data_IF_731736215956
#
_entry.id   IF_731736215956
#
_cell.length_a   1.000
_cell.length_b   1.000
_cell.length_c   1.000
_cell.angle_alpha   90.00
_cell.angle_beta   90.00
_cell.angle_gamma   90.00
#
_symmetry.space_group_name_H-M   'P 1'
#
loop_
_entity.id
_entity.type
_entity.pdbx_description
1 polymer ?
#
# COMPACT_ATOMS: atom_id res chain seq x y z
N UNK A 1 8.60 3.51 -0.89
CA UNK A 1 8.59 2.98 0.00
C UNK A 1 9.50 2.28 0.76
N UNK A 2 9.19 2.91 2.23
CA UNK A 2 10.30 2.39 3.12
C UNK A 2 9.51 1.16 3.97
N UNK A 3 9.91 0.37 4.71
CA UNK A 3 10.02 -0.29 5.62
C UNK A 3 10.85 -0.37 6.92
N UNK A 4 9.62 -0.27 7.80
CA UNK A 4 10.25 0.10 9.21
C UNK A 4 10.20 -0.58 10.07
N UNK A 5 10.64 -1.51 10.80
CA UNK A 5 9.78 -2.72 11.56
C UNK A 5 8.84 -2.89 11.08
N UNK A 6 7.88 -3.23 12.09
CA UNK A 6 6.59 -3.34 11.44
C UNK A 6 5.13 -2.56 10.66
N UNK A 7 6.08 -1.17 10.40
CA UNK A 7 5.49 -0.34 9.63
C UNK A 7 5.62 -0.34 8.19
N UNK A 8 4.98 0.21 7.38
CA UNK A 8 5.12 0.52 6.15
C UNK A 8 4.60 1.59 5.79
N UNK A 9 5.71 3.12 5.24
CA UNK A 9 5.44 4.24 4.69
C UNK A 9 5.37 4.25 3.46
N UNK A 10 4.28 4.74 3.03
CA UNK A 10 3.68 4.57 1.27
C UNK A 10 3.42 6.46 1.23
N UNK A 11 4.50 7.03 0.21
CA UNK A 11 4.06 8.68 -0.60
C UNK A 11 3.31 7.93 -1.75
N UNK A 12 2.31 8.54 -1.71
CA UNK A 12 1.37 8.21 -3.03
C UNK A 12 1.26 10.05 -3.76
N UNK A 13 1.51 10.39 -4.95
CA UNK A 13 1.42 11.48 -5.47
C UNK A 13 0.08 11.33 -6.30
N UNK A 14 -0.73 13.15 -6.20
CA UNK A 14 -1.64 13.38 -7.31
C UNK A 14 -1.84 14.47 -7.62
N UNK A 15 -2.78 14.50 -9.02
CA UNK A 15 -2.43 15.71 -9.39
C UNK A 15 -3.52 16.26 -9.04
N UNK A 16 -4.07 17.43 -8.40
CA UNK A 16 -5.13 18.49 -8.25
C UNK A 16 -4.92 20.04 -9.11
N UNK A 17 -5.99 20.99 -8.95
CA UNK A 17 -6.24 22.04 -9.52
C UNK A 17 -4.81 23.05 -9.28
N UNK A 18 -4.45 22.70 -7.97
CA UNK A 18 -3.37 23.44 -7.69
C UNK A 18 -2.05 23.27 -8.17
N UNK A 19 -1.85 21.55 -8.50
CA UNK A 19 -0.42 21.11 -8.59
C UNK A 19 -0.43 19.60 -8.66
N UNK A 20 0.54 19.42 -8.47
CA UNK A 20 0.96 17.92 -7.80
C UNK A 20 0.75 18.41 -6.31
N UNK A 21 0.56 17.35 -5.71
CA UNK A 21 0.46 17.00 -4.40
C UNK A 21 1.18 16.15 -3.94
N UNK A 22 1.58 15.64 -2.51
CA UNK A 22 1.93 14.17 -1.89
C UNK A 22 1.19 14.11 -0.59
N UNK A 23 1.05 12.61 -0.52
CA UNK A 23 0.39 12.23 0.88
C UNK A 23 1.14 11.52 0.93
N UNK A 24 1.55 11.05 2.35
CA UNK A 24 2.19 10.32 3.27
C UNK A 24 1.23 9.29 3.92
N UNK A 25 1.67 8.34 3.77
CA UNK A 25 0.90 7.26 4.62
C UNK A 25 1.56 6.22 5.09
N UNK A 26 1.37 5.88 6.38
CA UNK A 26 2.07 4.60 7.74
C UNK A 26 0.93 3.73 7.91
N UNK A 27 1.34 2.62 7.29
CA UNK A 27 0.68 1.54 7.73
C UNK A 27 1.15 0.54 8.89
N UNK A 28 0.77 0.31 9.64
CA UNK A 28 1.18 -0.41 11.15
C UNK A 28 0.70 -2.04 11.27
N UNK A 29 1.41 -2.72 11.81
CA UNK A 29 1.22 -3.77 11.96
C UNK A 29 1.02 -4.83 11.21
N UNK A 30 1.29 -4.37 9.91
CA UNK A 30 1.43 -4.92 8.45
C UNK A 30 2.00 -6.50 8.29
N UNK A 31 0.89 -6.83 7.36
CA UNK A 31 1.28 -7.63 6.41
C UNK A 31 1.26 -7.19 4.96
N UNK A 32 2.45 -7.01 3.66
CA UNK A 32 2.38 -6.75 2.46
C UNK A 32 2.35 -7.07 1.56
N UNK A 33 1.81 -7.38 0.51
CA UNK A 33 2.95 -8.19 -0.78
C UNK A 33 2.44 -7.20 -1.93
N UNK A 34 3.28 -7.60 -2.94
CA UNK A 34 3.46 -6.85 -3.78
C UNK A 34 2.79 -8.10 -5.14
N UNK A 35 2.39 -7.35 -5.87
CA UNK A 35 1.57 -8.56 -6.88
C UNK A 35 1.57 -7.40 -8.81
N UNK A 36 2.00 -8.18 -9.39
CA UNK A 36 1.85 -7.07 -10.75
C UNK A 36 0.44 -6.73 -11.51
N UNK A 37 0.08 -5.28 -12.03
CA UNK A 37 -1.08 -5.23 -12.17
C UNK A 37 -1.62 -6.13 -13.49
N UNK A 38 -0.70 -6.12 -14.11
CA UNK A 38 -1.00 -6.77 -15.52
C UNK A 38 0.12 -7.42 -15.98
N UNK A 39 -0.82 -8.60 -16.79
CA UNK A 39 0.26 -9.98 -17.28
C UNK A 39 1.71 -9.44 -18.20
N UNK A 40 3.14 -9.21 -17.83
CA UNK A 40 3.96 -9.25 -18.26
C UNK A 40 5.12 -9.45 -17.85
N UNK A 41 6.73 -9.09 -17.82
CA UNK A 41 7.60 -9.30 -17.09
C UNK A 41 7.67 -7.85 -16.26
N UNK A 42 8.06 -8.67 -14.92
CA UNK A 42 7.93 -7.05 -13.71
C UNK A 42 9.06 -6.11 -14.08
N UNK A 43 8.79 -4.95 -14.69
CA UNK A 43 10.22 -4.20 -14.27
C UNK A 43 10.10 -3.81 -13.37
N UNK A 44 11.33 -4.86 -12.88
CA UNK A 44 12.44 -4.48 -11.71
C UNK A 44 12.77 -3.21 -11.70
N UNK A 45 11.76 -2.46 -10.53
CA UNK A 45 12.68 -0.86 -10.52
C UNK A 45 13.18 -0.63 -9.42
N UNK A 46 14.48 -0.71 -9.98
CA UNK A 46 15.54 -0.67 -8.97
C UNK A 46 15.45 -0.07 -7.97
N UNK A 47 16.34 -0.64 -6.83
CA UNK A 47 15.58 0.08 -5.14
C UNK A 47 16.31 1.45 -5.12
N UNK A 48 17.22 1.56 -6.07
CA UNK A 48 18.20 3.04 -5.97
C UNK A 48 16.98 4.05 -6.91
N UNK A 49 16.51 4.08 -7.56
CA UNK A 49 15.63 4.58 -8.45
C UNK A 49 14.24 4.90 -8.11
N UNK A 50 13.82 4.55 -6.73
CA UNK A 50 12.31 4.81 -6.15
C UNK A 50 12.39 6.47 -5.69
N UNK A 51 13.24 7.26 -5.64
CA UNK A 51 12.98 8.67 -5.58
C UNK A 51 11.66 9.35 -6.65
N UNK A 52 11.48 8.25 -7.67
CA UNK A 52 10.19 8.89 -8.26
C UNK A 52 9.29 8.81 -7.83
N UNK A 53 8.55 9.41 -6.59
CA UNK A 53 7.09 9.98 -7.06
C UNK A 53 6.05 9.32 -7.42
N UNK A 54 5.41 7.84 -7.03
CA UNK A 54 4.86 7.09 -7.69
C UNK A 54 3.35 7.51 -7.32
N UNK A 55 2.81 7.87 -8.91
CA UNK A 55 1.34 7.98 -8.79
C UNK A 55 0.46 6.77 -8.34
N UNK A 56 -0.47 6.74 -7.58
CA UNK A 56 -0.88 5.66 -6.96
C UNK A 56 -2.27 5.68 -6.91
N UNK A 57 -3.57 4.45 -6.91
CA UNK A 57 -4.99 4.91 -6.18
C UNK A 57 -4.98 3.80 -4.84
N UNK A 58 -4.99 4.63 -3.49
CA UNK A 58 -5.40 3.68 -2.96
C UNK A 58 -7.22 3.59 -2.15
N UNK A 59 -7.39 1.72 -2.52
CA UNK A 59 -8.48 1.34 -2.03
C UNK A 59 -8.56 0.69 -0.38
N UNK A 60 -9.93 0.93 -0.06
CA UNK A 60 -9.95 0.09 1.30
C UNK A 60 -11.02 -0.44 1.00
N UNK A 61 -10.59 -1.88 1.35
CA UNK A 61 -11.92 -3.05 0.93
C UNK A 61 -12.68 -3.57 2.54
N UNK A 62 -13.93 -2.56 2.62
CA UNK A 62 -14.22 -3.04 4.11
C UNK A 62 -14.92 -4.12 4.43
N UNK A 63 -15.63 -4.67 3.44
CA UNK A 63 -16.24 -6.56 3.85
C UNK A 63 -14.99 -7.48 2.91
N UNK A 64 -13.41 -7.43 3.16
CA UNK A 64 -13.00 -7.86 3.18
C UNK A 64 -13.13 -9.53 3.89
N UNK A 65 -13.41 -10.57 3.35
CA UNK A 65 -13.32 -11.86 3.05
C UNK A 65 -11.84 -12.04 4.14
N UNK A 66 -11.10 -11.56 2.99
CA UNK A 66 -9.37 -12.20 3.21
C UNK A 66 -8.78 -11.51 4.52
N UNK A 67 -9.10 -10.48 5.11
CA UNK A 67 -9.13 -9.68 6.19
C UNK A 67 -9.76 -10.12 7.40
N UNK A 68 -11.07 -10.75 7.01
CA UNK A 68 -11.71 -11.85 8.37
C UNK A 68 -10.86 -12.90 8.52
N UNK A 69 -10.26 -13.50 7.52
CA UNK A 69 -9.24 -14.88 7.52
C UNK A 69 -8.03 -14.41 7.94
N UNK A 70 -7.60 -13.58 7.87
CA UNK A 70 -6.25 -12.87 8.66
C UNK A 70 -7.20 -12.74 9.95
N UNK A 71 -7.58 -11.92 10.44
CA UNK A 71 -8.06 -11.83 12.47
C UNK A 71 -8.46 -13.18 12.70
N UNK A 72 -9.09 -14.40 11.92
CA UNK A 72 -9.36 -15.39 12.53
C UNK A 72 -7.94 -16.01 12.62
N UNK A 73 -6.78 -15.94 11.82
CA UNK A 73 -5.52 -17.09 11.68
C UNK A 73 -5.00 -16.37 13.52
N UNK A 74 -4.89 -15.06 13.54
CA UNK A 74 -4.04 -14.23 14.88
C UNK A 74 -5.61 -14.12 15.40
N UNK A 75 -6.20 -15.13 16.33
CA UNK A 75 -7.61 -15.34 17.27
C UNK A 75 -8.02 -14.25 17.24
N UNK A 76 -8.79 -13.38 16.63
CA UNK A 76 -9.06 -12.39 16.68
C UNK A 76 -8.83 -11.01 17.89
N UNK A 77 -7.42 -11.05 17.92
CA UNK A 77 -6.62 -10.23 19.40
C UNK A 77 -6.20 -9.01 18.40
N UNK A 78 -6.67 -8.95 17.07
CA UNK A 78 -6.58 -7.70 16.22
C UNK A 78 -7.46 -7.28 15.44
N UNK A 79 -8.27 -6.18 15.11
CA UNK A 79 -8.36 -5.91 13.92
C UNK A 79 -7.86 -5.72 12.71
N UNK A 80 -8.04 -6.57 11.33
CA UNK A 80 -7.19 -6.01 10.19
C UNK A 80 -7.93 -5.61 9.46
N UNK A 81 -7.49 -4.99 7.95
CA UNK A 81 -7.99 -4.22 7.41
C UNK A 81 -7.11 -4.56 6.72
N UNK A 82 -7.66 -4.65 5.16
CA UNK A 82 -7.30 -4.84 3.59
C UNK A 82 -7.71 -3.62 3.12
N UNK A 83 -6.01 -2.92 2.38
CA UNK A 83 -5.45 -2.27 1.55
C UNK A 83 -4.75 -2.36 0.18
N UNK A 84 -5.82 -2.09 -0.84
CA UNK A 84 -4.59 -1.78 -2.50
C UNK A 84 -4.13 -0.52 -2.61
N UNK A 85 -3.09 -0.19 -2.55
CA UNK A 85 -2.73 0.57 -3.84
C UNK A 85 -1.81 0.22 -5.21
N UNK A 86 -2.73 0.77 -6.42
CA UNK A 86 -1.95 0.29 -7.44
C UNK A 86 -1.51 1.28 -7.93
N UNK A 87 0.19 1.00 -8.58
CA UNK A 87 1.02 2.22 -9.25
C UNK A 87 0.48 1.43 -10.34
N UNK A 88 0.02 2.25 -11.41
CA UNK A 88 -0.21 1.63 -13.17
C UNK A 88 1.18 2.09 -13.47
N UNK A 89 1.50 3.12 -13.45
CA UNK A 89 2.80 3.59 -14.49
C UNK A 89 3.69 2.35 -14.27
N UNK A 90 4.23 1.95 -13.01
CA UNK A 90 5.20 0.69 -12.83
C UNK A 90 4.40 -0.59 -12.70
N UNK A 91 3.08 -0.87 -13.32
CA UNK A 91 2.55 -2.10 -13.22
C UNK A 91 2.80 -3.15 -12.21
N UNK A 92 2.39 -2.02 -11.28
CA UNK A 92 2.71 -2.53 -9.12
C UNK A 92 1.65 -2.54 -8.99
N UNK A 93 0.88 -3.37 -7.95
CA UNK A 93 -0.26 -3.30 -7.06
C UNK A 93 0.29 -4.03 -5.44
N UNK A 94 0.52 -2.71 -4.59
CA UNK A 94 0.53 -3.29 -3.15
C UNK A 94 -0.62 -3.48 -2.79
N UNK A 95 -0.44 -5.04 -2.18
CA UNK A 95 -1.41 -5.31 -1.12
C UNK A 95 -1.34 -5.00 0.48
N UNK A 96 -1.48 -4.78 1.14
CA UNK A 96 -1.76 -4.25 2.42
C UNK A 96 -2.95 -4.98 3.74
N UNK A 97 -2.22 -5.75 4.58
CA UNK A 97 -3.54 -6.22 5.60
C UNK A 97 -2.87 -5.49 6.96
N UNK A 98 -3.34 -4.93 7.56
CA UNK A 98 -2.83 -4.27 8.75
C UNK A 98 -3.68 -3.31 9.66
N UNK A 99 -3.42 -2.85 10.76
CA UNK A 99 -4.44 -1.99 11.97
C UNK A 99 -4.92 -0.95 11.13
N UNK A 100 -4.80 -0.46 10.60
CA UNK A 100 -5.09 0.63 9.38
C UNK A 100 -3.76 1.60 8.72
N UNK A 101 -4.02 2.76 8.76
CA UNK A 101 -3.15 3.87 8.44
C UNK A 101 -3.37 5.23 9.13
N UNK A 102 -2.57 5.73 9.68
CA UNK A 102 -2.52 7.59 9.59
C UNK A 102 -1.30 8.40 8.16
N UNK A 103 -2.53 9.45 7.97
CA UNK A 103 -1.77 10.51 7.45
C UNK A 103 -0.81 11.14 7.82
N UNK A 104 0.20 11.51 7.30
CA UNK A 104 1.59 12.05 7.69
C UNK A 104 1.55 13.46 7.13
N UNK A 105 1.44 14.53 7.55
CA UNK A 105 1.39 16.19 6.88
C UNK A 105 3.11 16.57 6.50
#
# INVERSE_FOLDING_TARGET
MLIEGSDLVVTVSYDSEDGIHEKRMRFFSICAFHVQAFPGPSLFVDEIATSSVLQGALVEYPESEMAAAWEKHFGRARIVKHYSIAFLAENLILIIFGGGFSEED
#
